data_IF_800557357641
#
_entry.id   IF_800557357641
#
_cell.length_a   1.000
_cell.length_b   1.000
_cell.length_c   1.000
_cell.angle_alpha   90.00
_cell.angle_beta   90.00
_cell.angle_gamma   90.00
#
_symmetry.space_group_name_H-M   'P 1'
#
loop_
_entity.id
_entity.type
_entity.pdbx_description
1 polymer ?
#
# COMPACT_ATOMS: atom_id res chain seq x y z
N UNK A 1 1.15 13.65 -36.33
CA UNK A 1 0.12 13.04 -35.47
C UNK A 1 1.01 11.99 -34.80
N UNK A 2 0.70 11.94 -33.40
CA UNK A 2 2.03 11.27 -32.82
C UNK A 2 1.18 9.84 -32.38
N UNK A 3 0.90 8.79 -32.80
CA UNK A 3 -0.16 7.76 -32.53
C UNK A 3 1.07 7.30 -30.86
N UNK A 4 -1.25 7.37 -30.16
CA UNK A 4 -0.66 6.87 -28.68
C UNK A 4 -0.37 5.58 -28.34
N UNK A 5 0.94 5.30 -28.09
CA UNK A 5 1.58 4.03 -27.75
C UNK A 5 0.49 3.58 -26.54
N UNK A 6 0.09 2.21 -26.54
CA UNK A 6 -0.35 1.27 -25.49
C UNK A 6 0.80 0.77 -24.61
N UNK A 7 0.42 1.04 -23.27
CA UNK A 7 1.20 0.46 -22.03
C UNK A 7 1.40 -0.76 -22.22
N UNK A 8 2.10 -1.15 -21.49
CA UNK A 8 2.97 -2.64 -21.45
C UNK A 8 2.97 -2.70 -20.01
N UNK A 9 2.21 -3.49 -19.44
CA UNK A 9 2.79 -4.17 -18.05
C UNK A 9 4.41 -5.23 -18.14
N UNK A 10 5.32 -4.87 -17.22
CA UNK A 10 6.18 -5.72 -17.31
C UNK A 10 6.25 -6.59 -16.07
N UNK A 11 6.21 -8.01 -16.19
CA UNK A 11 6.60 -8.69 -14.63
C UNK A 11 7.57 -8.31 -13.92
N UNK A 12 7.78 -8.78 -12.96
CA UNK A 12 8.70 -8.39 -11.75
C UNK A 12 9.93 -9.36 -12.29
N UNK A 13 9.55 -10.32 -12.27
CA UNK A 13 11.18 -10.97 -13.28
C UNK A 13 12.03 -10.41 -13.97
N UNK A 14 11.48 -9.90 -15.06
CA UNK A 14 11.54 -9.14 -16.11
C UNK A 14 11.83 -7.72 -15.62
N UNK A 15 11.41 -7.15 -14.32
CA UNK A 15 12.00 -5.94 -13.82
C UNK A 15 13.79 -6.49 -13.33
N UNK A 16 13.46 -7.31 -12.41
CA UNK A 16 14.61 -8.06 -11.77
C UNK A 16 15.66 -8.44 -13.05
N UNK A 17 15.49 -8.98 -14.16
CA UNK A 17 15.72 -9.15 -14.29
C UNK A 17 17.39 -7.90 -15.57
N UNK A 18 16.36 -7.06 -15.41
CA UNK A 18 16.63 -5.34 -16.07
C UNK A 18 17.79 -4.34 -14.84
N UNK A 19 17.35 -5.17 -13.98
CA UNK A 19 18.63 -4.43 -12.44
C UNK A 19 19.78 -5.40 -12.93
N UNK A 20 19.55 -6.83 -12.74
CA UNK A 20 20.85 -7.41 -12.82
C UNK A 20 21.41 -6.92 -13.97
N UNK A 21 21.06 -6.70 -14.93
CA UNK A 21 21.78 -6.48 -16.30
C UNK A 21 22.42 -4.95 -16.42
N UNK A 22 22.02 -4.30 -15.62
CA UNK A 22 22.23 -2.56 -15.62
C UNK A 22 23.63 -2.85 -14.59
N UNK A 23 23.67 -3.63 -13.74
CA UNK A 23 24.64 -3.43 -12.99
C UNK A 23 25.68 -4.38 -13.44
N UNK A 24 25.96 -5.46 -13.63
CA UNK A 24 26.35 -6.10 -14.70
C UNK A 24 27.50 -5.53 -15.59
N UNK A 25 26.68 -3.88 -16.33
CA UNK A 25 27.20 -3.56 -17.42
C UNK A 25 27.00 -2.26 -16.99
N UNK A 26 27.31 -1.59 -15.78
CA UNK A 26 27.49 -0.60 -15.77
C UNK A 26 28.15 1.02 -16.27
N UNK A 27 29.07 0.35 -17.41
CA UNK A 27 29.69 1.26 -18.41
C UNK A 27 28.38 1.54 -19.67
N UNK A 28 27.80 0.86 -19.71
CA UNK A 28 26.22 0.78 -21.02
C UNK A 28 25.56 2.02 -20.99
N UNK A 29 25.69 3.00 -22.02
CA UNK A 29 24.69 3.78 -21.62
C UNK A 29 23.14 3.67 -21.47
N UNK A 30 22.23 4.04 -20.43
CA UNK A 30 20.94 3.57 -20.17
C UNK A 30 20.31 3.50 -21.35
N UNK A 31 20.78 4.59 -22.59
CA UNK A 31 19.35 3.92 -23.43
C UNK A 31 19.57 2.72 -24.50
N UNK A 32 20.67 2.22 -24.48
CA UNK A 32 21.42 1.02 -25.10
C UNK A 32 20.44 0.06 -24.37
N UNK A 33 20.84 -0.15 -23.20
CA UNK A 33 20.18 -0.99 -22.06
C UNK A 33 18.35 -0.78 -22.46
N UNK A 34 18.15 0.38 -22.41
CA UNK A 34 16.68 0.45 -22.73
C UNK A 34 15.84 -0.30 -24.03
N UNK A 35 16.93 0.38 -24.99
CA UNK A 35 16.63 -0.54 -26.69
C UNK A 35 16.49 -1.91 -26.28
N UNK A 36 17.61 -2.47 -25.24
CA UNK A 36 17.79 -3.86 -25.51
C UNK A 36 16.37 -4.48 -24.87
N UNK A 37 15.96 -3.96 -23.88
CA UNK A 37 14.64 -4.32 -23.36
C UNK A 37 12.97 -4.10 -23.88
N UNK A 38 13.45 -3.35 -24.88
CA UNK A 38 12.50 -2.73 -25.59
C UNK A 38 11.65 -1.85 -24.78
N UNK A 39 12.01 -1.12 -24.02
CA UNK A 39 11.72 -0.52 -22.98
C UNK A 39 11.55 1.33 -23.19
N UNK A 40 10.84 2.21 -22.93
CA UNK A 40 11.18 3.43 -23.12
C UNK A 40 12.17 4.02 -21.78
N UNK A 41 13.20 4.69 -21.99
CA UNK A 41 13.99 4.99 -21.22
C UNK A 41 13.39 5.82 -19.64
N UNK A 42 12.46 6.70 -19.74
CA UNK A 42 11.50 6.54 -18.57
C UNK A 42 10.88 5.22 -17.83
N UNK A 43 10.92 4.02 -18.39
CA UNK A 43 10.14 3.35 -17.78
C UNK A 43 11.73 2.55 -17.17
N UNK A 44 12.60 2.72 -17.90
CA UNK A 44 14.08 2.05 -17.23
C UNK A 44 14.41 3.23 -16.13
N UNK A 45 14.23 4.45 -15.96
CA UNK A 45 14.39 5.47 -14.84
C UNK A 45 13.65 4.71 -13.72
N UNK A 46 12.09 4.62 -14.06
CA UNK A 46 11.20 4.50 -13.04
C UNK A 46 11.21 3.11 -12.21
N UNK A 47 12.49 1.84 -13.07
CA UNK A 47 12.70 0.46 -12.77
C UNK A 47 13.47 0.66 -11.93
N UNK A 48 14.72 1.42 -12.23
CA UNK A 48 16.24 1.62 -11.29
C UNK A 48 15.76 2.53 -10.06
N UNK A 49 14.65 3.60 -10.05
CA UNK A 49 14.12 4.76 -9.06
C UNK A 49 13.52 3.50 -7.70
N UNK A 50 12.94 2.57 -8.17
CA UNK A 50 12.42 1.29 -7.00
C UNK A 50 13.21 0.33 -6.85
N UNK A 51 14.57 0.33 -7.61
CA UNK A 51 15.01 -1.40 -7.69
C UNK A 51 15.42 -1.71 -6.12
N UNK A 52 15.16 -1.54 -5.20
CA UNK A 52 15.10 -2.19 -3.27
C UNK A 52 13.60 -2.78 -2.94
N UNK A 53 12.62 -2.59 -4.12
CA UNK A 53 11.66 -3.49 -3.70
C UNK A 53 11.83 -4.65 -4.36
N UNK A 54 12.23 -4.80 -6.05
CA UNK A 54 12.83 -6.00 -6.60
C UNK A 54 13.84 -6.30 -6.09
N UNK A 55 14.81 -6.15 -5.51
CA UNK A 55 16.02 -6.65 -4.87
C UNK A 55 15.53 -7.88 -3.51
N UNK A 56 14.47 -7.49 -3.21
CA UNK A 56 14.14 -8.27 -1.83
C UNK A 56 13.39 -9.58 -2.49
N UNK A 57 14.35 -10.55 -2.28
CA UNK A 57 14.01 -11.75 -2.43
C UNK A 57 13.21 -12.65 -1.82
N UNK A 58 11.78 -12.23 -1.89
CA UNK A 58 10.09 -12.42 -1.76
C UNK A 58 10.53 -14.54 -2.98
N UNK A 59 10.62 -15.02 -2.26
CA UNK A 59 10.57 -16.42 -2.40
C UNK A 59 9.04 -16.66 -3.43
N UNK A 60 8.86 -15.63 -4.31
CA UNK A 60 8.01 -16.17 -5.49
C UNK A 60 8.48 -16.86 -6.67
N UNK A 61 8.45 -18.25 -6.04
CA UNK A 61 8.58 -19.26 -7.12
C UNK A 61 6.89 -18.85 -7.46
N UNK A 62 7.14 -18.98 -8.89
CA UNK A 62 6.21 -18.27 -9.93
C UNK A 62 5.26 -17.23 -10.20
N UNK A 63 6.12 -16.32 -11.15
CA UNK A 63 5.56 -14.90 -11.60
C UNK A 63 4.57 -15.25 -12.50
N UNK A 64 4.68 -16.79 -12.91
CA UNK A 64 3.28 -17.24 -13.60
C UNK A 64 2.29 -17.71 -12.92
N UNK A 65 2.23 -16.84 -12.05
CA UNK A 65 0.86 -17.30 -11.08
C UNK A 65 0.12 -18.05 -12.16
N UNK A 66 -0.45 -19.47 -11.94
CA UNK A 66 -1.41 -20.29 -12.79
C UNK A 66 -3.61 -18.88 -12.21
N UNK A 67 -3.23 -18.71 -13.50
CA UNK A 67 -4.66 -17.97 -13.75
C UNK A 67 -5.48 -19.01 -13.26
N UNK A 68 -6.06 -18.47 -11.88
CA UNK A 68 -7.38 -19.50 -11.68
C UNK A 68 -7.03 -20.71 -10.85
N UNK A 69 -6.24 -20.60 -9.32
CA UNK A 69 -7.06 -21.22 -8.53
C UNK A 69 -8.72 -20.84 -8.28
N UNK A 70 -9.34 -21.44 -9.10
CA UNK A 70 -11.02 -21.82 -8.92
C UNK A 70 -11.32 -21.52 -7.42
N UNK A 71 -11.26 -20.30 -6.87
CA UNK A 71 -11.96 -19.66 -5.71
C UNK A 71 -13.15 -20.45 -6.41
N UNK A 72 -13.83 -21.37 -5.13
CA UNK A 72 -14.32 -21.85 -5.13
C UNK A 72 -15.55 -20.98 -4.59
N UNK A 73 -16.02 -19.80 -5.30
CA UNK A 73 -16.83 -18.91 -4.63
C UNK A 73 -18.43 -19.79 -4.65
N UNK A 74 -18.12 -20.64 -3.23
CA UNK A 74 -19.70 -21.18 -3.04
C UNK A 74 -20.42 -19.96 -2.69
N UNK A 75 -21.62 -20.27 -3.46
CA UNK A 75 -22.55 -18.81 -2.72
C UNK A 75 -22.89 -19.08 -1.63
N UNK A 76 -22.25 -17.86 -0.87
CA UNK A 76 -22.67 -17.90 0.69
C UNK A 76 -24.37 -18.07 1.04
N UNK A 77 -24.51 -19.32 1.88
CA UNK A 77 -25.74 -19.53 2.35
C UNK A 77 -26.46 -18.46 3.14
N UNK A 78 -27.86 -18.18 3.10
CA UNK A 78 -28.52 -16.87 3.88
C UNK A 78 -28.39 -16.59 5.41
N UNK A 79 -28.10 -17.57 5.76
CA UNK A 79 -27.22 -17.00 7.78
C UNK A 79 -26.12 -16.57 7.06
N UNK A 80 -24.90 -17.52 6.50
CA UNK A 80 -23.25 -16.67 6.18
C UNK A 80 -23.50 -15.11 6.08
N UNK A 81 -24.50 -14.88 4.89
CA UNK A 81 -24.63 -13.78 4.35
C UNK A 81 -25.37 -12.72 5.64
N UNK A 82 -25.86 -12.99 6.09
CA UNK A 82 -26.28 -12.25 7.35
C UNK A 82 -25.42 -12.45 8.58
N UNK A 83 -25.06 -12.88 9.09
CA UNK A 83 -23.98 -13.01 10.20
C UNK A 83 -22.90 -13.14 10.16
N UNK A 84 -22.09 -12.68 8.63
CA UNK A 84 -21.03 -12.37 7.96
C UNK A 84 -20.37 -11.24 8.87
N UNK A 85 -20.57 -10.10 9.22
CA UNK A 85 -20.59 -8.96 9.83
C UNK A 85 -20.70 -8.73 11.54
N UNK A 86 -21.20 -10.05 11.88
CA UNK A 86 -21.84 -10.27 13.08
C UNK A 86 -20.15 -10.45 14.91
N UNK A 87 -19.32 -10.75 14.11
CA UNK A 87 -17.61 -10.90 14.67
C UNK A 87 -17.10 -9.08 14.34
N UNK A 88 -17.73 -8.54 13.55
CA UNK A 88 -16.85 -7.37 13.15
C UNK A 88 -17.25 -6.56 14.61
N UNK A 89 -16.38 -5.86 15.49
CA UNK A 89 -16.23 -5.15 16.51
C UNK A 89 -17.17 -3.86 15.75
N UNK A 90 -17.84 -3.44 16.69
CA UNK A 90 -18.76 -2.26 16.96
C UNK A 90 -18.66 -1.48 17.50
N UNK A 91 -18.08 -0.08 17.65
CA UNK A 91 -18.42 1.14 18.15
C UNK A 91 -19.24 0.52 19.22
N UNK A 92 -18.79 0.47 20.83
CA UNK A 92 -19.82 0.39 21.35
C UNK A 92 -20.78 1.43 21.61
N UNK A 93 -21.86 0.75 22.30
CA UNK A 93 -23.02 1.55 22.57
C UNK A 93 -22.41 3.17 23.78
N UNK A 94 -22.68 4.00 23.09
CA UNK A 94 -22.65 5.55 23.92
C UNK A 94 -24.08 6.04 23.95
N UNK A 95 -23.86 5.99 25.82
CA UNK A 95 -24.86 6.43 26.41
C UNK A 95 -25.30 7.76 26.05
N UNK A 96 -26.50 8.62 26.36
CA UNK A 96 -26.92 9.83 26.30
C UNK A 96 -25.83 10.58 27.60
N UNK A 97 -25.43 9.82 28.68
CA UNK A 97 -24.58 10.20 29.43
C UNK A 97 -23.29 10.74 29.34
N UNK A 98 -23.07 9.64 28.30
CA UNK A 98 -21.24 9.97 27.47
C UNK A 98 -21.25 10.92 26.39
N UNK A 99 -22.63 11.08 25.68
CA UNK A 99 -22.41 12.32 24.89
C UNK A 99 -22.30 13.52 25.50
N UNK A 100 -23.56 13.60 26.59
CA UNK A 100 -23.73 14.95 27.80
C UNK A 100 -22.28 15.44 27.88
N UNK A 101 -21.94 14.44 28.48
CA UNK A 101 -20.27 14.61 29.28
C UNK A 101 -19.31 15.05 28.43
N UNK A 102 -19.58 14.50 26.89
CA UNK A 102 -18.17 15.12 25.79
C UNK A 102 -18.38 16.49 25.41
N UNK A 103 -19.74 16.96 25.29
CA UNK A 103 -19.92 18.85 24.99
C UNK A 103 -20.24 19.20 26.20
N UNK A 104 -19.87 18.83 27.27
CA UNK A 104 -20.39 19.74 28.74
C UNK A 104 -19.05 20.03 28.61
N UNK A 105 -18.66 21.78 28.75
CA UNK A 105 -17.53 22.13 29.53
C UNK A 105 -16.67 21.42 30.88
N UNK A 106 -15.99 20.27 31.10
CA UNK A 106 -16.03 19.85 32.25
C UNK A 106 -15.21 21.37 32.91
N UNK A 107 -16.09 21.48 33.91
CA UNK A 107 -15.47 22.84 35.07
C UNK A 107 -14.21 22.47 35.33
N UNK A 108 -13.16 22.55 34.78
CA UNK A 108 -11.80 23.18 35.00
C UNK A 108 -12.13 23.43 36.71
N UNK A 109 -11.81 22.79 37.44
CA UNK A 109 -11.40 23.45 38.94
C UNK A 109 -9.94 24.13 39.16
N UNK A 110 -10.68 25.71 38.39
CA UNK A 110 -9.81 26.14 38.31
C UNK A 110 -9.28 26.39 40.13
N UNK A 111 -8.87 26.10 40.63
CA UNK A 111 -8.78 26.77 42.47
C UNK A 111 -7.52 27.91 42.03
N UNK A 112 -7.68 29.14 41.56
CA UNK A 112 -7.01 30.05 42.00
C UNK A 112 -7.17 30.82 43.09
N UNK A 113 -6.56 30.41 44.12
CA UNK A 113 -6.59 31.33 45.34
C UNK A 113 -5.06 30.87 46.26
N UNK A 114 -3.84 31.70 46.37
CA UNK A 114 -3.80 33.09 46.06
C UNK A 114 -2.33 33.62 46.22
N UNK A 115 -2.37 34.84 45.68
CA UNK A 115 -1.12 35.11 45.79
C UNK A 115 -0.19 36.04 47.21
N UNK A 116 0.16 35.50 48.27
CA UNK A 116 0.75 36.77 49.11
C UNK A 116 2.50 35.94 49.29
N UNK A 117 3.08 37.09 48.37
CA UNK A 117 4.81 37.29 48.65
C UNK A 117 4.85 38.09 50.29
N UNK A 118 6.35 37.46 50.57
CA UNK A 118 7.41 37.80 51.61
C UNK A 118 6.67 38.76 53.32
N UNK A 119 6.68 38.09 54.11
CA UNK A 119 8.31 38.68 55.19
C UNK A 119 8.54 37.57 55.77
#
# INVERSE_FOLDING_TARGET
>A
MTEKRKRCSLSVAKKRQIIKYVNENLVMKKIDIAKKFEILSSTLATILKFKERFSEESEDENDDLPIREEFNFQDPDFEEFVTFDNDVAVCGELTDADIVASVLPVANEETEEGDEEEF
#
